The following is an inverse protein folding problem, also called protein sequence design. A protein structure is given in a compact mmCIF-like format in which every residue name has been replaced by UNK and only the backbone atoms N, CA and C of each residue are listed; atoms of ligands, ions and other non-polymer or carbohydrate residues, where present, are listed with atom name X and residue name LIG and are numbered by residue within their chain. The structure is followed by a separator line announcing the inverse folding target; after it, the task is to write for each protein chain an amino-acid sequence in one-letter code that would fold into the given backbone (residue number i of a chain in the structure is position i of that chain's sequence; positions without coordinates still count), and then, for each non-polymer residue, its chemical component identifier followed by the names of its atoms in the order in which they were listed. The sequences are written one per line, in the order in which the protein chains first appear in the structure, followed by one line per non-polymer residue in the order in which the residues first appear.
data_IF_683140849292
#
_entry.id   IF_683140849292
#
_cell.length_a   1.000
_cell.length_b   1.000
_cell.length_c   1.000
_cell.angle_alpha   90.00
_cell.angle_beta   90.00
_cell.angle_gamma   90.00
#
_symmetry.space_group_name_H-M   'P 1'
#
loop_
_entity.id
_entity.type
_entity.pdbx_description
1 polymer ?
#
# COMPACT_ATOMS: atom_id res chain seq x y z
N UNK A 1 -58.37 16.01 16.87
CA UNK A 1 -56.76 15.32 16.34
C UNK A 1 -55.97 15.77 16.17
N UNK A 2 -55.48 16.80 17.27
CA UNK A 2 -54.15 17.34 17.57
C UNK A 2 -53.57 16.55 18.47
N UNK A 3 -54.06 16.09 19.42
CA UNK A 3 -53.81 14.42 20.57
C UNK A 3 -53.15 13.47 19.26
N UNK A 4 -53.25 12.81 18.62
CA UNK A 4 -52.92 11.92 18.11
C UNK A 4 -51.79 12.48 16.79
N UNK A 5 -51.42 13.85 16.53
CA UNK A 5 -50.38 14.12 16.02
C UNK A 5 -49.52 14.21 16.74
N UNK A 6 -49.52 14.84 18.55
CA UNK A 6 -48.99 14.99 19.46
C UNK A 6 -48.53 13.52 19.77
N UNK A 7 -48.91 12.44 20.11
CA UNK A 7 -48.29 10.98 20.35
C UNK A 7 -47.70 10.50 19.12
N UNK A 8 -47.78 10.83 17.86
CA UNK A 8 -47.11 10.46 17.00
C UNK A 8 -45.83 11.18 16.79
N UNK A 9 -45.44 12.45 17.04
CA UNK A 9 -44.47 13.22 17.06
C UNK A 9 -43.56 12.39 18.66
N UNK A 10 -44.31 12.59 19.60
CA UNK A 10 -43.52 11.53 20.81
C UNK A 10 -43.10 10.27 20.35
N UNK A 11 -43.87 9.52 19.90
CA UNK A 11 -43.03 8.08 19.32
C UNK A 11 -42.10 8.50 18.51
N UNK A 12 -41.82 8.60 17.39
CA UNK A 12 -41.48 8.84 16.60
C UNK A 12 -39.92 9.77 17.42
N UNK A 13 -40.41 10.51 18.35
CA UNK A 13 -39.05 11.44 18.96
C UNK A 13 -38.46 10.55 19.91
N UNK A 14 -39.30 9.05 20.79
CA UNK A 14 -38.62 8.57 21.68
C UNK A 14 -38.03 7.04 20.74
N UNK A 15 -38.41 6.62 19.67
CA UNK A 15 -37.50 6.13 18.24
C UNK A 15 -36.55 6.10 18.03
N UNK A 16 -36.20 7.57 17.65
CA UNK A 16 -35.19 8.53 17.45
C UNK A 16 -33.94 8.26 18.23
N UNK A 17 -34.85 8.72 19.68
CA UNK A 17 -33.40 8.71 20.84
C UNK A 17 -33.09 6.74 20.80
N UNK A 18 -34.32 5.93 21.01
CA UNK A 18 -33.67 4.55 21.85
C UNK A 18 -32.87 4.18 20.37
N UNK A 19 -32.89 4.68 19.20
CA UNK A 19 -31.82 3.67 17.86
C UNK A 19 -30.20 4.94 17.88
N UNK A 20 -30.66 6.33 18.55
CA UNK A 20 -29.61 6.98 18.57
C UNK A 20 -28.71 6.15 19.88
N UNK A 21 -29.36 6.20 20.80
CA UNK A 21 -28.38 5.08 22.07
C UNK A 21 -27.93 4.23 21.56
N UNK A 22 -28.57 3.13 20.85
CA UNK A 22 -27.83 1.85 20.88
C UNK A 22 -26.92 2.09 19.87
N UNK A 23 -26.38 3.40 18.87
CA UNK A 23 -25.73 3.16 18.16
C UNK A 23 -24.81 3.95 19.31
N UNK A 24 -24.71 4.79 19.98
CA UNK A 24 -23.81 5.42 20.90
C UNK A 24 -22.72 4.88 22.12
N UNK A 25 -22.30 3.83 21.61
CA UNK A 25 -21.65 2.83 22.26
C UNK A 25 -20.44 3.55 22.38
N UNK A 26 -19.76 3.13 23.61
CA UNK A 26 -18.09 3.84 23.87
C UNK A 26 -17.36 3.22 22.72
N UNK A 27 -17.56 2.01 21.93
CA UNK A 27 -16.22 1.70 20.67
C UNK A 27 -17.03 2.48 19.43
N UNK A 28 -18.09 2.56 19.33
CA UNK A 28 -17.97 3.82 18.32
C UNK A 28 -18.35 4.76 18.42
N UNK A 29 -18.25 5.68 19.52
CA UNK A 29 -17.51 7.03 19.45
C UNK A 29 -16.22 7.20 19.77
N UNK A 30 -15.58 5.80 20.25
CA UNK A 30 -13.87 6.04 20.07
C UNK A 30 -13.58 5.69 18.47
N UNK A 31 -14.46 5.43 17.85
CA UNK A 31 -14.36 4.90 16.00
C UNK A 31 -14.89 6.25 15.42
N UNK A 32 -15.68 7.31 15.66
CA UNK A 32 -15.70 8.16 15.63
C UNK A 32 -14.38 9.67 15.91
N UNK A 33 -14.30 9.63 17.21
CA UNK A 33 -13.40 10.25 17.55
C UNK A 33 -12.36 9.91 16.62
N UNK A 34 -11.78 8.77 16.79
CA UNK A 34 -10.17 8.56 15.76
C UNK A 34 -10.31 8.70 14.28
N UNK A 35 -11.47 9.42 13.27
CA UNK A 35 -12.25 9.46 12.19
C UNK A 35 -12.05 11.32 12.19
N UNK A 36 -11.60 12.01 13.47
CA UNK A 36 -12.27 13.29 13.30
C UNK A 36 -13.64 13.86 13.39
N UNK A 37 -14.88 12.77 13.74
CA UNK A 37 -15.80 12.80 13.16
C UNK A 37 -17.02 13.17 14.55
N UNK A 38 -17.94 14.31 15.00
CA UNK A 38 -18.59 14.38 15.59
C UNK A 38 -19.18 12.70 16.04
N UNK A 39 -19.38 12.66 17.12
CA UNK A 39 -21.12 11.92 17.85
C UNK A 39 -22.21 12.27 17.03
N UNK A 40 -22.30 13.62 16.48
CA UNK A 40 -23.73 14.20 15.84
C UNK A 40 -24.29 13.21 14.90
N UNK A 41 -22.80 13.17 14.19
CA UNK A 41 -22.97 12.43 13.12
C UNK A 41 -23.39 10.77 13.21
N UNK A 42 -23.87 10.49 14.45
CA UNK A 42 -25.10 9.04 14.41
C UNK A 42 -26.14 9.27 14.24
N UNK A 43 -26.60 10.66 13.96
CA UNK A 43 -28.31 11.25 13.84
C UNK A 43 -28.09 11.00 12.05
N UNK A 44 -27.33 11.44 11.92
CA UNK A 44 -27.50 11.66 9.94
C UNK A 44 -28.15 10.02 9.13
N UNK A 45 -29.50 10.40 8.71
CA UNK A 45 -30.16 10.00 8.25
C UNK A 45 -29.81 8.95 7.18
N UNK A 46 -28.48 9.47 6.20
CA UNK A 46 -28.23 8.78 5.09
C UNK A 46 -27.11 7.48 5.72
N UNK A 47 -26.78 7.67 6.74
CA UNK A 47 -25.85 6.81 7.46
C UNK A 47 -26.34 5.59 7.79
N UNK A 48 -27.69 6.05 9.04
CA UNK A 48 -28.53 4.86 9.18
C UNK A 48 -29.07 4.29 8.14
N UNK A 49 -29.80 4.94 7.00
CA UNK A 49 -30.08 4.01 5.85
C UNK A 49 -29.19 2.99 5.75
N UNK A 50 -27.30 3.05 5.60
CA UNK A 50 -26.62 2.45 4.76
C UNK A 50 -26.58 1.48 6.16
N UNK A 51 -26.50 1.84 7.32
CA UNK A 51 -26.35 0.93 8.32
C UNK A 51 -27.23 -0.20 8.68
N UNK A 52 -28.84 0.15 8.64
CA UNK A 52 -29.65 -0.19 8.42
C UNK A 52 -29.68 -1.67 7.54
N UNK A 53 -29.51 -1.72 6.37
CA UNK A 53 -29.32 -1.79 4.64
C UNK A 53 -27.98 -3.41 5.33
N UNK A 54 -26.94 -2.66 5.79
CA UNK A 54 -25.90 -3.65 5.74
C UNK A 54 -25.59 -4.30 6.76
N UNK A 55 -26.74 -4.43 8.23
CA UNK A 55 -26.65 -5.08 9.53
C UNK A 55 -27.71 -6.05 8.77
N UNK A 56 -29.19 -5.67 7.97
CA UNK A 56 -29.91 -6.35 7.40
C UNK A 56 -29.44 -7.30 6.24
N UNK A 57 -29.72 -6.92 5.21
CA UNK A 57 -29.89 -7.49 3.59
C UNK A 57 -28.55 -7.96 3.35
N UNK A 58 -27.57 -6.96 3.69
CA UNK A 58 -26.31 -7.44 3.07
C UNK A 58 -25.42 -7.86 3.94
N UNK A 59 -25.48 -8.44 4.98
CA UNK A 59 -24.69 -8.46 6.14
C UNK A 59 -23.87 -10.67 5.97
N UNK A 60 -24.62 -10.90 5.37
CA UNK A 60 -24.49 -12.18 5.14
C UNK A 60 -23.01 -11.92 4.04
N UNK A 61 -23.45 -11.54 2.86
CA UNK A 61 -22.67 -11.48 1.82
C UNK A 61 -21.07 -10.76 2.63
N UNK A 62 -21.37 -9.75 2.94
CA UNK A 62 -20.31 -8.86 3.44
C UNK A 62 -19.47 -9.95 4.30
N UNK A 63 -19.64 -10.95 5.53
CA UNK A 63 -19.57 -11.61 6.17
C UNK A 63 -18.65 -12.98 5.77
N UNK A 64 -19.94 -13.66 4.58
CA UNK A 64 -18.95 -14.63 3.71
C UNK A 64 -17.83 -14.22 2.77
N UNK A 65 -17.63 -13.14 2.59
CA UNK A 65 -16.93 -12.30 1.54
C UNK A 65 -15.15 -12.65 2.52
N UNK A 66 -15.72 -11.74 3.91
CA UNK A 66 -14.58 -11.53 4.48
C UNK A 66 -14.12 -12.74 5.10
N UNK A 67 -14.57 -13.82 5.63
CA UNK A 67 -14.05 -14.94 6.13
C UNK A 67 -13.86 -15.65 5.07
N UNK A 68 -13.85 -15.41 3.40
CA UNK A 68 -12.62 -16.17 2.59
C UNK A 68 -11.68 -15.38 1.90
N UNK A 69 -11.61 -14.33 2.67
CA UNK A 69 -10.08 -13.08 2.94
C UNK A 69 -9.56 -13.52 4.49
N UNK A 70 -9.98 -14.52 4.98
CA UNK A 70 -9.28 -14.50 6.46
C UNK A 70 -7.36 -14.66 6.33
N UNK A 71 -6.94 -15.22 5.01
CA UNK A 71 -5.48 -15.11 4.63
C UNK A 71 -5.41 -14.03 4.40
N UNK A 72 -6.01 -13.32 3.55
CA UNK A 72 -5.30 -11.52 3.07
C UNK A 72 -5.39 -11.11 4.47
N UNK A 73 -6.36 -11.15 5.09
CA UNK A 73 -6.50 -10.22 6.76
C UNK A 73 -5.56 -10.76 7.61
N UNK A 74 -5.00 -11.75 7.62
CA UNK A 74 -3.69 -12.15 8.30
C UNK A 74 -2.75 -11.88 8.33
N UNK A 75 -2.37 -11.51 6.61
CA UNK A 75 -1.02 -10.62 5.97
C UNK A 75 -1.09 -9.16 6.43
N UNK A 76 -2.12 -8.51 6.50
CA UNK A 76 -2.53 -6.85 6.62
C UNK A 76 -2.61 -6.40 7.76
N UNK A 77 -3.08 -7.64 9.01
CA UNK A 77 -3.25 -7.08 10.44
C UNK A 77 -2.05 -6.64 11.01
N UNK A 78 -0.65 -6.86 10.78
CA UNK A 78 0.65 -6.74 11.42
C UNK A 78 0.65 -5.01 10.81
N UNK A 79 0.62 -4.78 9.45
CA UNK A 79 0.65 -3.30 8.35
C UNK A 79 -0.81 -2.82 9.21
N UNK A 80 -1.89 -3.13 9.82
CA UNK A 80 -2.49 -2.20 10.73
C UNK A 80 -1.76 -1.67 11.63
N UNK A 81 -1.10 -2.74 12.42
CA UNK A 81 -0.85 -2.90 14.02
C UNK A 81 0.12 -1.80 14.35
N UNK A 82 1.48 -2.09 13.37
CA UNK A 82 2.17 -0.82 13.39
C UNK A 82 2.41 0.31 12.64
N UNK A 83 1.31 0.36 11.74
CA UNK A 83 0.90 1.71 10.96
C UNK A 83 0.59 2.83 11.90
N UNK A 84 0.61 4.36 11.70
CA UNK A 84 0.51 5.44 12.75
C UNK A 84 -0.69 5.94 12.15
N UNK A 85 -1.95 5.58 11.30
CA UNK A 85 -2.91 5.98 10.94
C UNK A 85 -3.83 5.15 11.63
N UNK A 86 -5.11 6.10 12.00
CA UNK A 86 -6.12 5.10 12.48
C UNK A 86 -6.63 4.35 12.30
N UNK A 87 -6.52 2.83 12.52
CA UNK A 87 -7.05 1.58 12.42
C UNK A 87 -8.41 1.81 11.81
N UNK A 88 -9.16 2.23 12.02
CA UNK A 88 -10.46 2.86 11.43
C UNK A 88 -10.50 2.70 9.77
N UNK A 89 -9.29 3.31 9.59
CA UNK A 89 -8.87 3.72 7.97
C UNK A 89 -9.01 2.37 6.90
N UNK A 90 -8.80 1.03 8.06
CA UNK A 90 -8.73 0.26 7.18
C UNK A 90 -10.16 -0.52 6.37
N UNK A 91 -11.09 0.01 7.14
CA UNK A 91 -12.46 -0.09 6.50
C UNK A 91 -12.72 0.54 5.12
N UNK A 92 -11.93 1.33 4.78
CA UNK A 92 -11.31 2.10 3.00
C UNK A 92 -11.36 0.57 2.36
N UNK A 93 -10.66 -0.25 2.92
CA UNK A 93 -10.27 -1.53 2.01
C UNK A 93 -11.23 -2.04 2.05
N UNK A 94 -12.24 -2.35 3.68
CA UNK A 94 -13.54 -3.20 3.17
C UNK A 94 -14.30 -2.51 2.19
N UNK A 95 -14.66 -1.49 1.83
CA UNK A 95 -15.42 -0.76 1.24
C UNK A 95 -15.44 -0.39 0.04
N UNK A 96 -14.06 -0.45 -0.49
CA UNK A 96 -13.41 -0.42 -1.80
C UNK A 96 -13.84 -2.23 -2.65
N UNK A 97 -13.07 -3.33 -2.11
CA UNK A 97 -13.28 -4.38 -2.28
C UNK A 97 -13.75 -5.66 -1.94
N UNK A 98 -13.91 -5.36 -0.23
CA UNK A 98 -14.61 -6.73 0.74
C UNK A 98 -13.15 -7.47 0.98
N UNK A 99 -11.95 -7.07 0.78
CA UNK A 99 -10.47 -7.39 0.61
C UNK A 99 -10.30 -8.21 -0.34
N UNK A 100 -11.10 -8.49 -1.67
CA UNK A 100 -11.13 -8.84 -2.51
C UNK A 100 -9.99 -8.74 -3.51
N UNK A 101 -8.99 -9.59 -3.32
CA UNK A 101 -7.44 -9.01 -4.04
C UNK A 101 -7.70 -9.15 -5.58
N UNK A 102 -8.55 -10.03 -5.81
CA UNK A 102 -8.96 -10.25 -7.51
C UNK A 102 -9.62 -9.48 -8.07
N UNK A 103 -10.74 -8.17 -7.18
CA UNK A 103 -11.79 -7.05 -7.54
C UNK A 103 -11.04 -6.19 -8.35
N UNK A 104 -11.46 -5.87 -9.77
CA UNK A 104 -11.32 -5.13 -10.76
C UNK A 104 -12.85 -3.69 -11.01
N UNK A 105 -12.23 -2.26 -10.75
CA UNK A 105 -12.93 -1.62 -12.04
C UNK A 105 -13.41 -1.44 -13.17
N UNK A 106 -13.95 -0.97 -13.12
CA UNK A 106 -14.09 -0.66 -15.13
C UNK A 106 -12.74 0.52 -15.38
N UNK A 107 -12.73 0.96 -14.25
CA UNK A 107 -11.34 2.13 -14.48
C UNK A 107 -9.56 1.77 -14.07
N UNK A 108 -10.15 0.22 -14.08
CA UNK A 108 -8.81 -0.23 -13.94
C UNK A 108 -7.98 -0.34 -12.82
N UNK A 109 -8.70 -0.14 -11.48
CA UNK A 109 -8.01 -0.31 -10.29
C UNK A 109 -8.10 -1.77 -10.04
N UNK A 110 -7.48 -2.03 -9.06
CA UNK A 110 -7.26 -3.56 -8.36
C UNK A 110 -6.69 -3.59 -7.12
N UNK A 111 -7.09 -4.81 -6.90
CA UNK A 111 -6.80 -5.59 -5.16
C UNK A 111 -7.00 -4.98 -4.04
N UNK A 112 -7.12 -5.03 -3.28
CA UNK A 112 -8.09 -5.06 -1.64
C UNK A 112 -8.35 -3.62 -1.50
N UNK A 113 -7.48 -2.69 -2.18
CA UNK A 113 -7.29 -0.94 -1.88
C UNK A 113 -7.94 -0.23 -3.54
N UNK A 114 -8.14 -1.20 -4.08
CA UNK A 114 -8.00 -0.46 -5.73
C UNK A 114 -7.61 0.50 -5.87
N UNK A 115 -6.36 0.46 -6.29
CA UNK A 115 -5.35 1.43 -6.93
C UNK A 115 -5.52 1.37 -7.97
N UNK A 116 -5.84 2.72 -8.86
CA UNK A 116 -5.63 3.08 -10.17
C UNK A 116 -3.92 2.69 -10.58
N UNK A 117 -4.07 2.48 -11.85
CA UNK A 117 -2.69 2.39 -12.38
C UNK A 117 -1.52 3.33 -11.78
N UNK A 118 -1.64 4.49 -12.09
CA UNK A 118 -0.96 5.82 -12.25
C UNK A 118 -0.25 6.02 -10.74
N UNK A 119 -1.65 6.09 -9.83
CA UNK A 119 -1.40 6.40 -8.40
C UNK A 119 -0.34 5.25 -7.80
N UNK A 120 -1.08 3.83 -8.18
CA UNK A 120 0.05 2.78 -7.54
C UNK A 120 1.66 2.59 -8.05
N UNK A 121 1.99 3.17 -9.67
CA UNK A 121 3.44 3.47 -9.70
C UNK A 121 3.87 5.01 -9.30
N UNK A 122 3.33 6.06 -8.99
CA UNK A 122 3.50 7.26 -8.17
C UNK A 122 3.89 7.06 -6.86
N UNK A 123 3.37 6.25 -6.39
CA UNK A 123 3.92 5.30 -4.53
C UNK A 123 4.61 4.15 -5.09
N UNK A 124 5.07 3.91 -5.66
CA UNK A 124 5.96 2.71 -5.82
C UNK A 124 6.01 1.47 -6.26
N UNK A 125 4.78 1.09 -6.22
CA UNK A 125 4.14 -0.35 -6.19
C UNK A 125 4.48 -0.82 -7.96
N UNK A 126 5.21 -1.80 -8.26
CA UNK A 126 5.55 -2.75 -9.58
C UNK A 126 4.38 -3.30 -10.14
N UNK A 127 4.30 -2.43 -11.42
CA UNK A 127 3.85 -3.09 -12.11
C UNK A 127 3.93 -3.22 -13.88
N UNK A 128 4.15 -4.80 -13.92
CA UNK A 128 5.04 -5.23 -15.21
C UNK A 128 4.45 -6.15 -15.45
N UNK A 129 4.87 -7.02 -16.56
CA UNK A 129 4.43 -8.33 -17.23
C UNK A 129 4.68 -9.52 -16.71
N UNK A 130 5.23 -9.43 -15.35
CA UNK A 130 5.29 -10.27 -14.28
C UNK A 130 4.67 -10.37 -13.08
N UNK A 131 4.78 -8.93 -12.25
CA UNK A 131 3.96 -8.81 -11.14
C UNK A 131 2.83 -7.65 -11.55
N UNK A 132 1.95 -7.40 -10.79
CA UNK A 132 0.70 -6.46 -10.34
C UNK A 132 0.66 -5.91 -8.62
N UNK A 133 1.79 -5.34 -8.35
CA UNK A 133 1.68 -4.96 -6.72
C UNK A 133 0.71 -4.55 -5.72
N UNK A 134 -0.21 -3.73 -6.94
CA UNK A 134 -1.62 -3.40 -6.11
C UNK A 134 -2.79 -4.79 -6.14
N UNK A 135 -2.60 -5.69 -6.33
CA UNK A 135 -2.63 -7.25 -5.62
C UNK A 135 -2.14 -7.75 -4.41
N UNK A 136 -0.77 -7.24 -4.44
CA UNK A 136 -0.01 -7.91 -3.16
C UNK A 136 -0.58 -7.29 -1.78
N UNK A 137 -0.75 -8.05 -0.67
CA UNK A 137 -1.87 -7.62 0.30
C UNK A 137 -1.08 -6.54 1.07
N UNK A 138 0.29 -7.10 1.36
CA UNK A 138 1.23 -6.20 2.31
C UNK A 138 1.82 -4.69 1.94
N UNK A 139 2.04 -4.98 0.69
CA UNK A 139 2.84 -3.88 0.09
C UNK A 139 1.73 -2.62 -0.68
N UNK A 140 0.21 -3.36 -1.08
CA UNK A 140 -0.33 -2.00 -1.40
C UNK A 140 -1.18 -1.97 -0.44
N UNK A 141 -1.36 -2.40 0.85
CA UNK A 141 -1.85 -2.15 2.07
C UNK A 141 -0.84 -0.67 2.66
N UNK A 142 0.75 -0.90 3.09
CA UNK A 142 1.93 0.05 3.18
C UNK A 142 1.36 1.34 2.38
N UNK A 143 1.54 1.13 1.29
CA UNK A 143 1.11 2.33 0.12
C UNK A 143 0.13 2.82 0.69
N UNK A 144 -1.11 2.33 0.70
CA UNK A 144 -2.59 3.38 1.57
C UNK A 144 -2.07 3.60 2.59
N UNK A 145 -1.29 3.02 3.21
CA UNK A 145 -1.35 4.26 4.67
C UNK A 145 -0.12 5.44 4.25
N UNK A 146 0.86 5.02 3.45
CA UNK A 146 1.72 6.24 2.76
C UNK A 146 0.45 7.26 2.83
N UNK A 147 0.10 6.92 1.58
CA UNK A 147 -1.05 7.63 0.64
C UNK A 147 -1.60 8.48 1.73
N UNK A 148 -2.70 7.52 2.52
CA UNK A 148 -3.60 8.33 3.38
C UNK A 148 -2.94 9.59 4.38
N UNK A 149 -1.59 9.07 5.12
CA UNK A 149 -0.69 9.91 6.04
C UNK A 149 -0.45 11.51 5.04
N UNK A 150 -0.23 11.05 3.62
CA UNK A 150 -0.16 12.47 2.95
C UNK A 150 -1.38 12.92 2.53
N UNK A 151 -2.38 12.12 2.50
CA UNK A 151 -3.60 13.02 2.40
C UNK A 151 -3.96 13.71 3.92
N UNK A 152 -3.98 13.14 4.87
CA UNK A 152 -3.78 13.59 5.87
C UNK A 152 -2.85 14.78 6.57
N UNK A 153 -1.54 15.11 6.10
CA UNK A 153 -1.17 16.19 6.40
C UNK A 153 -1.48 17.69 5.21
N UNK A 154 -2.10 17.15 4.15
CA UNK A 154 -2.45 18.02 3.45
C UNK A 154 -4.25 18.79 3.60
N UNK A 155 -4.79 16.97 4.48
CA UNK A 155 -6.46 17.87 4.55
C UNK A 155 -6.60 18.26 6.24
N UNK A 156 -5.72 17.99 7.49
CA UNK A 156 -5.71 18.02 8.52
C UNK A 156 -6.92 17.20 9.63
N UNK A 157 -7.77 16.48 8.71
CA UNK A 157 -8.95 15.97 9.51
C UNK A 157 -8.83 14.24 8.63
N UNK A 158 -9.00 13.35 9.29
CA UNK A 158 -9.41 11.87 8.73
C UNK A 158 -10.75 11.85 8.10
N UNK A 159 -11.68 12.01 8.73
CA UNK A 159 -13.02 12.20 7.33
C UNK A 159 -12.83 12.88 5.68
N UNK A 160 -12.04 13.91 6.00
CA UNK A 160 -11.78 14.83 4.85
C UNK A 160 -10.25 13.87 3.81
N UNK A 161 -9.63 12.79 4.51
CA UNK A 161 -9.00 11.97 3.76
C UNK A 161 -9.83 10.53 3.24
N UNK A 162 -10.57 9.94 4.09
CA UNK A 162 -11.71 9.35 3.19
C UNK A 162 -12.36 9.67 1.87
N UNK A 163 -12.87 11.02 2.40
CA UNK A 163 -13.47 11.59 1.00
C UNK A 163 -12.58 11.78 -0.23
N UNK A 164 -11.37 12.29 0.09
CA UNK A 164 -9.92 12.49 -0.85
C UNK A 164 -9.65 11.23 -1.66
N UNK A 165 -9.88 10.11 -0.55
CA UNK A 165 -9.40 8.64 -0.96
C UNK A 165 -10.41 8.30 -2.31
N UNK A 166 -11.87 8.49 -2.39
CA UNK A 166 -12.72 8.45 -3.16
C UNK A 166 -12.55 9.00 -4.29
N UNK A 167 -12.80 10.49 -4.11
CA UNK A 167 -12.67 12.01 -5.01
C UNK A 167 -11.70 12.21 -5.39
N UNK A 168 -10.09 12.07 -4.85
CA UNK A 168 -9.46 13.22 -4.86
C UNK A 168 -9.59 14.44 -4.34
N UNK A 169 -8.29 14.82 -3.72
CA UNK A 169 -7.89 15.54 -2.78
C UNK A 169 -8.60 16.97 -3.53
N UNK A 170 -7.89 17.22 -5.11
CA UNK A 170 -8.96 18.46 -5.96
C UNK A 170 -10.20 18.81 -5.58
N UNK A 171 -10.84 17.68 -5.72
CA UNK A 171 -11.56 17.61 -5.68
C UNK A 171 -12.75 17.95 -4.31
N UNK A 172 -12.21 17.23 -3.50
CA UNK A 172 -11.92 17.83 -1.73
C UNK A 172 -11.98 19.33 -1.45
N UNK A 173 -10.63 19.65 -1.90
CA UNK A 173 -10.27 20.85 -1.37
C UNK A 173 -11.47 22.28 -1.89
N UNK A 174 -11.42 21.78 -3.59
CA UNK A 174 -12.47 22.65 -4.30
C UNK A 174 -13.69 22.54 -2.98
N UNK A 175 -14.67 21.66 -3.06
CA UNK A 175 -15.92 21.78 -2.41
C UNK A 175 -15.60 22.67 -0.42
N UNK A 176 -14.58 22.12 0.00
CA UNK A 176 -14.03 22.74 1.51
C UNK A 176 -14.39 24.33 0.78
N UNK A 177 -13.38 24.81 0.14
CA UNK A 177 -13.16 26.19 -0.53
C UNK A 177 -14.75 26.87 -0.67
N UNK A 178 -15.54 25.95 -1.67
CA UNK A 178 -17.06 26.54 -1.86
C UNK A 178 -17.56 26.61 -0.78
N UNK A 179 -17.53 25.67 0.43
CA UNK A 179 -18.46 25.57 1.69
C UNK A 179 -18.26 26.51 2.24
N UNK A 180 -16.60 27.26 2.75
CA UNK A 180 -16.08 28.55 3.27
C UNK A 180 -16.88 29.73 2.85
N UNK A 181 -16.57 29.69 1.54
CA UNK A 181 -16.71 30.98 0.54
C UNK A 181 -17.91 31.14 1.14
N UNK A 182 -19.18 30.12 0.83
CA UNK A 182 -20.60 30.10 0.99
C UNK A 182 -21.07 30.63 2.24
N UNK A 183 -20.42 30.20 3.27
CA UNK A 183 -20.40 30.67 4.54
C UNK A 183 -20.13 31.82 5.39
N UNK A 184 -18.52 32.34 4.22
CA UNK A 184 -18.28 34.03 4.43
C UNK A 184 -19.38 35.09 3.58
N UNK A 185 -20.03 34.63 2.43
CA UNK A 185 -20.92 35.32 1.86
C UNK A 185 -22.20 35.69 2.67
N UNK A 186 -22.25 34.31 3.35
CA UNK A 186 -23.63 35.02 4.57
C UNK A 186 -23.34 35.92 5.32
N UNK A 187 -22.20 36.23 6.27
CA UNK A 187 -21.29 36.85 6.73
C UNK A 187 -21.13 38.71 6.04
N UNK A 188 -20.41 38.92 5.34
CA UNK A 188 -19.78 39.48 4.52
C UNK A 188 -20.63 39.93 2.77
N UNK A 189 -21.70 39.35 2.93
CA UNK A 189 -23.03 39.63 1.47
C UNK A 189 -22.18 38.86 0.27
N UNK A 190 -23.14 38.70 -0.61
CA UNK A 190 -22.60 38.12 -1.93
C UNK A 190 -22.24 38.92 -2.80
N UNK A 191 -22.33 40.00 -3.10
CA UNK A 191 -21.63 41.33 -3.82
C UNK A 191 -20.56 41.93 -3.38
N UNK A 192 -19.56 41.04 -1.66
CA UNK A 192 -18.50 41.77 -1.52
C UNK A 192 -17.66 41.08 -2.59
N UNK A 193 -16.44 42.65 -2.93
CA UNK A 193 -15.58 42.33 -3.96
C UNK A 193 -14.55 41.00 -3.48
N UNK A 194 -14.02 40.31 -2.13
CA UNK A 194 -13.46 39.35 -1.91
C UNK A 194 -14.15 37.96 -2.28
N UNK A 195 -15.57 38.13 -1.95
CA UNK A 195 -16.27 37.28 -2.03
C UNK A 195 -16.34 36.53 -3.86
N UNK A 196 -15.79 38.01 -5.05
CA UNK A 196 -16.47 37.97 -6.27
C UNK A 196 -14.76 37.13 -6.48
N UNK A 197 -13.76 37.43 -6.04
CA UNK A 197 -12.60 37.60 -6.50
C UNK A 197 -12.33 35.80 -5.84
N UNK A 198 -12.80 35.17 -4.97
CA UNK A 198 -12.53 33.71 -4.38
C UNK A 198 -13.85 33.01 -5.73
N UNK A 199 -14.94 33.64 -5.60
CA UNK A 199 -15.55 32.84 -6.77
C UNK A 199 -14.82 32.42 -8.30
N UNK A 200 -14.31 33.47 -9.09
CA UNK A 200 -13.28 33.56 -9.93
C UNK A 200 -12.35 32.47 -9.85
N UNK A 201 -11.51 32.52 -8.75
CA UNK A 201 -10.24 31.30 -8.44
C UNK A 201 -11.22 29.96 -8.27
N UNK A 202 -12.43 29.98 -7.92
CA UNK A 202 -13.49 28.31 -7.73
C UNK A 202 -13.87 28.45 -9.28
N UNK A 203 -14.09 28.84 -10.00
CA UNK A 203 -14.58 28.75 -11.44
C UNK A 203 -13.12 28.15 -12.44
N UNK A 204 -12.25 29.27 -12.49
CA UNK A 204 -11.00 28.78 -13.15
C UNK A 204 -10.42 27.53 -12.76
N UNK A 205 -10.57 27.02 -11.41
CA UNK A 205 -10.10 25.37 -11.11
C UNK A 205 -11.28 25.07 -12.03
N UNK A 206 -12.51 25.14 -11.64
CA UNK A 206 -13.24 24.09 -12.52
C UNK A 206 -13.58 24.17 -13.72
N UNK A 207 -12.99 25.33 -14.89
CA UNK A 207 -12.65 25.16 -16.01
C UNK A 207 -11.23 24.38 -16.34
N UNK A 208 -10.13 24.58 -15.82
CA UNK A 208 -8.93 24.27 -16.01
C UNK A 208 -8.08 23.00 -14.77
N UNK A 209 -8.64 22.92 -14.18
CA UNK A 209 -8.06 21.81 -13.27
C UNK A 209 -6.94 21.95 -12.81
N UNK A 210 -6.15 21.13 -13.24
CA UNK A 210 -4.55 21.07 -12.59
C UNK A 210 -4.17 22.50 -12.78
N UNK A 211 -4.17 23.18 -14.04
CA UNK A 211 -3.53 24.73 -14.20
C UNK A 211 -3.93 25.23 -13.36
N UNK A 212 -4.80 25.71 -12.38
CA UNK A 212 -5.27 26.63 -11.68
C UNK A 212 -5.57 25.55 -10.45
N UNK A 213 -4.48 24.65 -10.35
CA UNK A 213 -4.63 24.14 -8.75
C UNK A 213 -4.13 24.91 -7.75
N UNK A 214 -3.00 25.50 -7.96
CA UNK A 214 -2.10 26.27 -6.85
C UNK A 214 -2.87 27.64 -6.08
N UNK A 215 -3.43 28.57 -7.52
CA UNK A 215 -4.37 29.49 -6.85
C UNK A 215 -5.32 28.71 -6.04
N UNK A 216 -5.93 27.38 -6.47
CA UNK A 216 -7.38 27.20 -5.40
C UNK A 216 -6.50 26.69 -4.01
N UNK A 217 -5.64 26.06 -4.24
CA UNK A 217 -4.61 25.26 -2.83
C UNK A 217 -4.46 26.99 -1.81
N UNK A 218 -3.81 28.18 -2.58
CA UNK A 218 -3.49 29.01 -1.74
C UNK A 218 -4.43 29.50 -1.18
N UNK A 219 -6.02 29.58 -1.69
CA UNK A 219 -7.43 30.24 -0.98
C UNK A 219 -7.57 29.35 -0.33
N UNK A 220 -7.16 27.64 -0.26
CA UNK A 220 -8.17 26.99 0.71
C UNK A 220 -7.13 27.18 2.07
N UNK A 221 -5.83 27.70 2.03
CA UNK A 221 -5.09 27.40 2.80
C UNK A 221 -5.02 29.37 3.81
N UNK A 222 -5.20 30.06 3.21
CA UNK A 222 -5.90 31.91 3.29
C UNK A 222 -7.20 31.61 4.37
N UNK A 223 -8.15 30.59 3.67
CA UNK A 223 -9.74 30.34 4.36
C UNK A 223 -9.11 29.03 5.49
N UNK A 224 -8.13 28.90 6.12
CA UNK A 224 -8.16 27.76 7.05
C UNK A 224 -9.08 28.05 7.98
N UNK A 225 -9.21 29.52 9.32
CA UNK A 225 -9.80 29.50 10.09
C UNK A 225 -11.33 29.55 9.90
N UNK A 226 -11.84 29.43 8.45
CA UNK A 226 -13.09 29.19 8.52
C UNK A 226 -13.75 28.10 8.69
N UNK A 227 -14.01 27.56 10.27
CA UNK A 227 -14.89 26.27 10.07
C UNK A 227 -15.94 25.90 9.65
N UNK A 228 -15.76 24.35 9.14
CA UNK A 228 -16.62 24.00 8.53
C UNK A 228 -16.40 22.68 8.94
N UNK A 229 -18.10 21.46 9.01
CA UNK A 229 -18.01 20.60 9.55
C UNK A 229 -18.31 19.25 8.44
N UNK A 230 -18.40 18.34 8.63
CA UNK A 230 -18.58 17.09 7.79
C UNK A 230 -20.17 17.42 7.38
N UNK A 231 -21.17 17.50 7.96
CA UNK A 231 -22.65 17.39 7.90
C UNK A 231 -22.53 19.10 6.78
N UNK A 232 -22.04 20.10 7.21
CA UNK A 232 -21.79 21.47 5.87
C UNK A 232 -21.63 21.00 4.47
N UNK A 233 -20.28 19.67 4.28
CA UNK A 233 -19.71 19.11 3.65
C UNK A 233 -20.77 17.91 2.76
N UNK A 234 -21.43 17.14 3.42
CA UNK A 234 -22.58 16.30 3.08
C UNK A 234 -23.69 16.94 2.90
N UNK A 235 -24.21 18.38 3.37
CA UNK A 235 -25.71 19.06 2.84
C UNK A 235 -26.19 18.68 1.37
N UNK A 236 -26.85 18.63 1.28
CA UNK A 236 -27.55 19.37 -0.29
C UNK A 236 -27.46 20.39 -0.54
N UNK A 237 -27.14 21.00 -1.74
CA UNK A 237 -27.19 22.15 -2.06
C UNK A 237 -27.85 22.59 -3.14
N UNK A 238 -29.47 23.15 -3.31
CA UNK A 238 -30.47 23.10 -3.48
C UNK A 238 -30.04 24.41 -4.46
N UNK A 239 -30.48 24.08 -5.98
CA UNK A 239 -30.10 24.99 -7.23
C UNK A 239 -28.74 25.06 -7.68
N UNK A 240 -28.03 24.04 -7.01
CA UNK A 240 -26.38 24.54 -7.58
C UNK A 240 -26.48 23.64 -8.54
N UNK A 241 -25.55 24.19 -9.91
CA UNK A 241 -25.15 23.26 -10.73
C UNK A 241 -24.57 21.84 -10.23
N UNK A 242 -23.50 22.20 -9.43
CA UNK A 242 -22.24 21.58 -8.63
C UNK A 242 -22.39 21.58 -7.40
N UNK A 243 -22.76 19.90 -6.72
CA UNK A 243 -22.82 19.98 -5.21
C UNK A 243 -21.22 20.08 -5.09
N UNK A 244 -20.87 20.31 -3.96
CA UNK A 244 -19.52 20.66 -2.99
C UNK A 244 -19.01 19.04 -3.17
N UNK A 245 -19.32 18.54 -2.30
CA UNK A 245 -19.17 16.83 -3.09
C UNK A 245 -20.10 16.32 -4.30
N UNK A 246 -19.44 14.90 -4.36
CA UNK A 246 -20.36 14.29 -5.36
C UNK A 246 -21.01 13.09 -4.39
N UNK A 247 -22.24 13.01 -5.09
CA UNK A 247 -23.47 12.31 -4.47
C UNK A 247 -22.61 10.94 -3.83
N UNK A 248 -22.07 10.07 -4.89
CA UNK A 248 -21.11 9.08 -4.57
C UNK A 248 -20.13 9.35 -3.78
N UNK A 249 -19.25 9.78 -3.15
CA UNK A 249 -18.13 10.27 -2.05
C UNK A 249 -19.44 10.91 -0.82
N UNK A 250 -20.15 11.81 -1.19
CA UNK A 250 -21.14 12.02 0.10
C UNK A 250 -21.46 10.09 0.36
N UNK A 251 -22.04 9.52 0.01
CA UNK A 251 -22.31 7.92 0.29
C UNK A 251 -21.36 7.72 0.66
N UNK A 252 -19.73 7.45 0.21
CA UNK A 252 -18.58 6.81 0.36
C UNK A 252 -18.45 7.05 1.86
N UNK A 253 -18.27 7.65 2.27
CA UNK A 253 -17.75 8.14 3.49
C UNK A 253 -18.74 8.02 4.76
N UNK A 254 -20.08 7.58 4.63
CA UNK A 254 -21.11 6.82 5.29
C UNK A 254 -21.22 5.23 4.92
N UNK A 255 -20.51 4.65 4.13
CA UNK A 255 -20.51 3.14 4.05
C UNK A 255 -19.15 3.23 4.90
N UNK A 256 -18.00 3.62 4.87
CA UNK A 256 -16.74 3.27 5.37
C UNK A 256 -16.82 3.61 7.00
N UNK A 257 -18.30 4.65 7.23
CA UNK A 257 -18.46 5.32 9.14
C UNK A 257 -19.20 3.81 9.21
N UNK A 258 -20.31 3.29 8.28
CA UNK A 258 -21.49 2.38 8.73
C UNK A 258 -20.48 0.93 8.93
N UNK A 259 -19.71 1.07 8.17
CA UNK A 259 -19.11 -0.63 8.30
C UNK A 259 -17.85 -0.83 9.50
N UNK A 260 -17.44 0.71 9.94
CA UNK A 260 -17.02 0.39 11.18
C UNK A 260 -17.47 0.43 12.34
N UNK A 261 -19.12 1.27 12.71
CA UNK A 261 -19.82 0.54 13.40
C UNK A 261 -20.29 -0.76 13.85
N UNK A 262 -20.90 -1.50 12.58
CA UNK A 262 -21.11 -2.45 12.10
C UNK A 262 -20.09 -3.72 12.92
N UNK A 263 -18.45 -3.45 12.73
CA UNK A 263 -17.89 -4.53 13.13
C UNK A 263 -17.60 -3.72 14.91
N UNK A 264 -17.71 -2.92 15.64
CA UNK A 264 -18.06 -2.57 16.97
C UNK A 264 -19.46 -3.62 17.49
N UNK A 265 -20.51 -4.00 16.29
CA UNK A 265 -21.27 -4.40 17.08
C UNK A 265 -21.26 -6.23 17.00
N UNK A 266 -21.29 -7.11 18.11
CA UNK A 266 -21.34 -8.59 18.14
C UNK A 266 -22.13 -9.04 17.80
N UNK A 267 -23.68 -8.26 17.41
CA UNK A 267 -24.53 -9.08 16.99
C UNK A 267 -24.65 -9.47 15.47
N UNK A 268 -24.09 -7.67 14.90
CA UNK A 268 -23.85 -8.20 13.40
C UNK A 268 -22.66 -8.78 13.07
N UNK A 269 -21.35 -9.56 13.68
CA UNK A 269 -20.71 -11.00 13.61
C UNK A 269 -21.42 -12.20 13.94
N UNK A 270 -21.93 -12.04 15.37
CA UNK A 270 -22.30 -13.46 15.76
C UNK A 270 -20.96 -14.20 15.95
N UNK A 271 -21.55 -15.64 16.77
CA UNK A 271 -20.22 -16.46 16.99
C UNK A 271 -19.37 -16.59 15.90
N UNK A 272 -20.36 -17.12 14.80
CA UNK A 272 -19.38 -17.50 13.42
C UNK A 272 -18.71 -16.72 12.84
N UNK A 273 -18.77 -15.32 13.34
CA UNK A 273 -17.62 -14.72 12.12
C UNK A 273 -16.95 -13.88 13.34
N UNK A 274 -16.83 -14.30 14.56
CA UNK A 274 -15.83 -13.69 15.56
C UNK A 274 -14.60 -13.74 15.38
N UNK A 275 -13.82 -14.63 14.67
CA UNK A 275 -12.28 -14.67 14.52
C UNK A 275 -12.08 -13.54 13.44
N UNK A 276 -13.42 -12.60 13.34
CA UNK A 276 -12.80 -11.36 12.56
C UNK A 276 -11.80 -10.34 12.80
N UNK A 277 -12.67 -9.95 13.83
CA UNK A 277 -12.31 -9.54 15.09
C UNK A 277 -10.60 -9.76 15.88
N UNK A 278 -10.10 -11.28 15.58
CA UNK A 278 -9.21 -11.15 16.44
C UNK A 278 -7.76 -10.85 15.77
N UNK A 279 -7.59 -9.20 15.86
CA UNK A 279 -6.40 -8.57 15.02
C UNK A 279 -5.10 -9.24 15.35
N UNK A 280 -5.29 -9.93 16.76
CA UNK A 280 -3.63 -10.34 17.33
C UNK A 280 -3.35 -11.53 16.94
N UNK A 281 -4.33 -12.83 16.58
CA UNK A 281 -3.80 -13.75 15.91
C UNK A 281 -2.71 -14.02 15.13
N UNK A 282 -1.47 -14.76 15.18
CA UNK A 282 -0.34 -14.88 14.41
C UNK A 282 -0.81 -15.55 13.22
N UNK A 283 -0.29 -14.69 11.90
CA UNK A 283 -0.73 -14.99 10.51
C UNK A 283 -0.17 -16.36 10.38
N UNK A 284 -0.98 -17.42 9.74
CA UNK A 284 -0.65 -18.93 9.35
C UNK A 284 -0.01 -18.50 7.98
N UNK A 285 0.23 -17.60 7.79
CA UNK A 285 1.03 -17.36 6.54
C UNK A 285 2.27 -16.49 6.22
N UNK A 286 3.73 -17.22 5.93
CA UNK A 286 4.90 -16.81 6.24
C UNK A 286 5.21 -15.94 4.64
N UNK A 287 5.50 -14.76 4.93
CA UNK A 287 6.19 -14.23 3.54
C UNK A 287 7.57 -14.43 3.91
N UNK A 288 7.91 -14.85 2.35
CA UNK A 288 9.50 -15.35 2.49
C UNK A 288 10.59 -14.38 0.60
N UNK A 289 11.65 -14.24 0.94
CA UNK A 289 12.12 -14.32 -0.42
C UNK A 289 11.95 -15.44 -1.72
N UNK A 290 10.96 -14.50 -2.18
CA UNK A 290 10.95 -15.53 -4.20
C UNK A 290 12.35 -16.09 -4.29
N UNK A 291 12.60 -17.43 -4.94
CA UNK A 291 13.59 -18.04 -6.08
C UNK A 291 13.28 -17.04 -7.40
N UNK A 292 13.96 -16.58 -7.86
CA UNK A 292 14.06 -16.04 -9.48
C UNK A 292 13.60 -17.02 -10.53
N UNK A 293 12.88 -16.66 -11.48
CA UNK A 293 12.80 -17.34 -12.32
C UNK A 293 11.96 -18.33 -12.65
N UNK A 294 11.59 -19.13 -10.94
CA UNK A 294 10.55 -20.51 -10.98
C UNK A 294 9.56 -20.77 -11.05
N UNK A 295 8.95 -21.34 -11.80
CA UNK A 295 7.70 -21.74 -12.15
C UNK A 295 7.07 -22.21 -10.58
N UNK A 296 5.83 -22.02 -10.34
CA UNK A 296 5.36 -22.11 -8.97
C UNK A 296 4.50 -23.79 -9.26
N UNK A 297 4.53 -24.35 -9.90
CA UNK A 297 4.40 -25.77 -10.49
C UNK A 297 6.15 -26.45 -9.55
N UNK A 298 6.78 -26.02 -9.85
CA UNK A 298 8.41 -26.14 -9.32
C UNK A 298 7.94 -25.76 -7.90
N UNK A 299 7.85 -24.85 -7.35
CA UNK A 299 7.48 -24.25 -6.18
C UNK A 299 6.29 -25.50 -5.61
N UNK A 300 5.69 -25.12 -5.78
CA UNK A 300 4.41 -26.38 -5.41
C UNK A 300 5.20 -27.89 -5.06
N UNK A 301 5.62 -28.46 -5.91
CA UNK A 301 6.08 -29.78 -6.39
C UNK A 301 6.93 -30.10 -4.94
N UNK A 302 8.18 -28.68 -4.99
CA UNK A 302 9.26 -29.00 -4.01
C UNK A 302 8.84 -29.40 -2.22
N UNK A 303 8.39 -27.85 -2.30
CA UNK A 303 7.74 -27.64 -1.16
C UNK A 303 5.71 -28.69 -0.62
N UNK A 304 5.00 -29.50 -1.31
CA UNK A 304 4.44 -30.23 -1.37
C UNK A 304 3.82 -29.03 -0.78
N UNK A 305 3.16 -27.89 -1.72
CA UNK A 305 2.05 -26.65 -1.21
C UNK A 305 1.11 -27.41 -2.92
N UNK A 306 -0.11 -27.15 -2.00
CA UNK A 306 -0.88 -27.35 -3.32
C UNK A 306 -0.75 -26.13 -4.65
N UNK A 307 -0.60 -26.03 -5.87
CA UNK A 307 -0.21 -25.33 -7.03
C UNK A 307 -1.67 -24.19 -7.00
N UNK A 308 -2.81 -24.81 -6.54
CA UNK A 308 -4.29 -23.42 -6.83
C UNK A 308 -3.94 -23.12 -4.77
N UNK A 309 -3.40 -22.96 -4.05
CA UNK A 309 -3.04 -22.64 -2.77
C UNK A 309 -1.90 -21.73 -2.96
N UNK A 310 -0.95 -21.95 -3.07
CA UNK A 310 0.08 -21.22 -3.35
C UNK A 310 -0.31 -20.17 -4.52
N UNK A 311 -1.08 -20.52 -5.56
CA UNK A 311 -1.16 -19.13 -6.48
C UNK A 311 -2.55 -18.11 -5.93
N UNK A 312 -3.26 -19.05 -5.00
CA UNK A 312 -4.52 -17.77 -4.57
C UNK A 312 -3.88 -17.10 -3.67
N UNK A 313 -2.35 -17.63 -2.80
CA UNK A 313 -1.82 -16.60 -1.76
C UNK A 313 -0.90 -15.65 -2.22
N UNK A 314 -0.28 -16.03 -3.51
CA UNK A 314 0.32 -14.82 -4.37
C UNK A 314 -0.41 -14.23 -5.97
N UNK A 315 -1.35 -13.50 -5.70
CA UNK A 315 -2.21 -12.82 -6.46
C UNK A 315 -2.01 -11.65 -7.38
N UNK A 316 -0.37 -11.41 -6.94
CA UNK A 316 0.41 -10.53 -7.52
C UNK A 316 1.22 -10.93 -8.96
N UNK A 317 1.19 -12.17 -8.81
CA UNK A 317 2.03 -12.60 -9.55
C UNK A 317 1.17 -13.31 -11.11
N UNK A 318 1.28 -11.80 -11.69
CA UNK A 318 0.48 -12.06 -13.35
C UNK A 318 0.92 -13.36 -13.89
N UNK A 319 2.24 -13.98 -13.74
CA UNK A 319 2.46 -15.10 -14.62
C UNK A 319 3.04 -16.31 -14.04
N UNK A 320 2.43 -17.00 -13.81
CA UNK A 320 2.77 -18.21 -12.79
C UNK A 320 4.06 -18.69 -12.58
N UNK A 321 5.11 -17.81 -12.66
CA UNK A 321 6.36 -17.62 -12.20
C UNK A 321 6.97 -16.71 -11.54
N UNK A 322 7.60 -16.68 -10.50
CA UNK A 322 8.58 -15.55 -10.40
C UNK A 322 9.12 -15.17 -11.38
N UNK A 323 9.46 -13.78 -11.03
CA UNK A 323 10.29 -12.72 -11.89
C UNK A 323 11.48 -12.96 -11.72
N UNK A 324 12.74 -12.27 -12.58
CA UNK A 324 13.74 -12.76 -12.64
C UNK A 324 14.23 -11.40 -11.42
N UNK A 325 13.48 -10.51 -11.13
CA UNK A 325 13.88 -10.13 -10.06
C UNK A 325 13.99 -10.16 -8.71
N UNK A 326 14.60 -9.58 -7.52
CA UNK A 326 13.84 -9.88 -5.95
C UNK A 326 12.33 -9.83 -6.08
N UNK A 327 11.70 -10.78 -5.44
CA UNK A 327 10.57 -10.40 -4.91
C UNK A 327 10.52 -11.25 -3.65
N UNK A 328 8.83 -11.24 -3.34
CA UNK A 328 8.42 -11.62 -2.16
C UNK A 328 7.26 -12.81 -2.56
N UNK A 329 7.42 -14.03 -1.97
CA UNK A 329 6.01 -14.91 -2.18
C UNK A 329 5.28 -15.61 -0.67
N UNK A 330 4.31 -15.39 -0.66
CA UNK A 330 3.45 -15.70 0.52
C UNK A 330 2.88 -17.66 0.43
N UNK A 331 3.22 -18.31 1.50
CA UNK A 331 3.59 -19.39 1.74
C UNK A 331 2.64 -19.67 3.02
N UNK A 332 1.74 -20.89 3.30
CA UNK A 332 1.33 -21.57 4.49
C UNK A 332 2.85 -21.37 5.48
N UNK A 333 2.47 -20.94 6.94
CA UNK A 333 3.89 -21.13 8.22
C UNK A 333 4.27 -22.32 8.02
N UNK A 334 3.64 -23.05 7.90
CA UNK A 334 4.05 -24.97 8.35
C UNK A 334 5.25 -25.40 7.08
N UNK A 335 5.05 -24.64 5.94
CA UNK A 335 5.64 -25.01 4.97
C UNK A 335 7.38 -24.30 5.01
N UNK A 336 7.48 -23.15 5.68
CA UNK A 336 8.73 -22.81 5.51
C UNK A 336 9.51 -23.32 5.94
N UNK A 337 10.20 -24.22 6.83
CA UNK A 337 10.95 -25.07 7.01
C UNK A 337 11.33 -25.79 5.62
N UNK A 338 10.56 -26.64 5.26
CA UNK A 338 10.48 -27.02 3.94
C UNK A 338 11.12 -26.33 2.87
N UNK A 339 10.52 -25.44 2.82
CA UNK A 339 10.81 -23.90 1.74
C UNK A 339 12.01 -23.96 1.65
N UNK A 340 12.65 -23.48 3.07
CA UNK A 340 13.93 -23.23 3.03
C UNK A 340 14.86 -24.40 2.98
N UNK A 341 14.59 -25.31 3.23
CA UNK A 341 15.63 -26.62 2.53
C UNK A 341 16.16 -26.90 1.49
N UNK A 342 14.89 -26.85 1.07
CA UNK A 342 14.51 -26.97 -1.11
C UNK A 342 15.08 -25.56 -1.22
N UNK A 343 14.99 -24.45 -1.30
CA UNK A 343 15.60 -23.14 -1.59
C UNK A 343 16.26 -22.44 -1.09
N UNK A 344 17.47 -23.29 -0.27
CA UNK A 344 18.31 -22.84 0.63
C UNK A 344 19.65 -21.74 -0.83
N UNK A 345 19.50 -21.13 -0.46
CA UNK A 345 20.59 -20.02 -1.27
C UNK A 345 22.04 -20.57 -1.37
N UNK A 346 22.85 -21.74 -1.81
CA UNK A 346 24.25 -21.36 -2.37
C UNK A 346 24.75 -20.29 -2.31
N UNK A 347 25.37 -19.91 -1.21
CA UNK A 347 25.65 -18.66 -0.58
C UNK A 347 27.14 -18.03 -1.95
N UNK A 348 26.20 -17.71 -2.68
CA UNK A 348 27.52 -16.58 -3.84
C UNK A 348 27.57 -15.31 -3.44
N UNK A 349 28.62 -15.47 -2.84
CA UNK A 349 29.40 -14.48 -2.49
C UNK A 349 29.71 -13.56 -3.94
N UNK A 350 29.27 -12.31 -3.57
CA UNK A 350 29.35 -10.94 -4.68
C UNK A 350 30.33 -11.77 -6.01
N UNK A 351 30.62 -10.35 -7.06
CA UNK A 351 31.32 -10.87 -7.98
C UNK A 351 32.38 -9.22 -8.40
N UNK A 352 33.36 -9.94 -8.53
CA UNK A 352 34.49 -8.91 -8.93
C UNK A 352 34.61 -8.53 -10.48
N UNK A 353 34.53 -7.25 -10.60
CA UNK A 353 34.48 -6.90 -12.22
C UNK A 353 35.37 -6.67 -13.00
N UNK A 354 35.88 -7.78 -14.28
CA UNK A 354 37.02 -7.74 -14.50
C UNK A 354 37.24 -7.36 -15.97
N UNK A 355 38.06 -6.42 -16.44
CA UNK A 355 38.21 -5.48 -17.56
C UNK A 355 39.18 -6.66 -18.70
N UNK A 356 38.67 -7.15 -19.70
CA UNK A 356 39.11 -8.26 -21.00
C UNK A 356 40.48 -7.40 -21.47
N UNK A 357 41.38 -7.82 -21.06
CA UNK A 357 43.01 -7.50 -22.29
C UNK A 357 43.15 -7.96 -23.44
N UNK A 358 43.15 -7.49 -24.35
CA UNK A 358 43.86 -7.96 -25.66
C UNK A 358 44.47 -9.76 -25.38
N UNK A 359 44.50 -10.30 -25.99
CA UNK A 359 44.57 -12.00 -25.58
C UNK A 359 44.21 -13.02 -24.79
N UNK A 360 43.00 -12.03 -24.01
CA UNK A 360 42.10 -12.39 -23.02
C UNK A 360 41.23 -13.75 -23.82
N UNK A 361 41.28 -14.83 -22.89
CA UNK A 361 39.79 -15.60 -23.25
C UNK A 361 39.32 -15.81 -21.98
N UNK A 362 38.16 -16.67 -21.88
CA UNK A 362 37.62 -17.50 -20.81
C UNK A 362 38.78 -18.23 -20.12
N UNK A 363 39.18 -19.22 -21.09
CA UNK A 363 40.08 -19.79 -20.58
C UNK A 363 41.25 -19.25 -19.87
N UNK A 364 41.82 -18.33 -19.94
CA UNK A 364 43.20 -17.81 -19.27
C UNK A 364 42.74 -16.94 -18.33
N UNK A 365 41.41 -16.28 -18.56
CA UNK A 365 41.03 -15.65 -17.32
C UNK A 365 40.60 -16.68 -16.41
N UNK A 366 40.28 -17.59 -16.89
CA UNK A 366 39.48 -18.84 -15.80
C UNK A 366 40.79 -19.25 -14.77
N UNK A 367 41.94 -19.41 -15.50
CA UNK A 367 43.18 -19.84 -14.86
C UNK A 367 43.78 -18.95 -14.11
N UNK A 368 43.61 -17.87 -14.36
CA UNK A 368 44.16 -16.61 -13.28
C UNK A 368 43.48 -16.47 -12.10
N UNK A 369 41.84 -17.30 -12.45
CA UNK A 369 41.25 -17.00 -11.16
C UNK A 369 40.73 -18.01 -10.15
N UNK A 370 41.57 -19.23 -10.87
CA UNK A 370 41.42 -20.61 -9.85
C UNK A 370 39.73 -20.85 -10.19
N UNK A 371 38.89 -20.66 -11.02
CA UNK A 371 37.41 -20.78 -11.37
C UNK A 371 37.78 -21.61 -13.05
N UNK A 372 36.94 -22.45 -12.81
CA UNK A 372 36.60 -23.18 -14.35
C UNK A 372 36.06 -22.34 -15.20
N UNK A 373 36.64 -22.92 -16.34
CA UNK A 373 36.07 -22.08 -17.79
C UNK A 373 34.56 -22.36 -18.26
N UNK A 374 34.01 -23.10 -17.62
CA UNK A 374 32.89 -23.72 -17.63
C UNK A 374 32.03 -22.34 -16.71
N UNK A 375 32.72 -22.62 -15.43
CA UNK A 375 31.76 -21.84 -14.47
C UNK A 375 31.67 -20.22 -15.05
N UNK A 376 33.06 -19.86 -15.56
CA UNK A 376 33.23 -18.54 -15.60
C UNK A 376 32.37 -18.10 -16.69
N UNK A 377 32.39 -19.07 -17.73
CA UNK A 377 31.33 -18.75 -19.36
C UNK A 377 29.72 -18.88 -18.87
N UNK A 378 29.35 -19.70 -17.61
CA UNK A 378 28.11 -19.10 -17.71
C UNK A 378 27.86 -18.31 -16.79
N UNK A 379 28.54 -17.98 -15.75
CA UNK A 379 28.23 -16.46 -15.07
C UNK A 379 28.38 -15.25 -16.18
N UNK A 380 28.62 -15.47 -17.17
CA UNK A 380 28.77 -14.52 -18.01
C UNK A 380 28.23 -14.54 -19.84
N UNK A 381 26.67 -15.35 -19.99
CA UNK A 381 26.34 -15.90 -21.10
C UNK A 381 26.05 -14.90 -21.60
N UNK A 382 26.31 -13.86 -21.61
CA UNK A 382 25.87 -13.10 -22.39
C UNK A 382 26.61 -12.42 -23.35
N UNK A 383 27.76 -12.24 -22.90
CA UNK A 383 28.90 -11.95 -23.63
C UNK A 383 29.83 -12.70 -24.70
N UNK A 384 28.56 -13.65 -24.98
CA UNK A 384 28.95 -15.07 -25.73
C UNK A 384 29.98 -15.50 -25.61
N UNK A 385 30.26 -16.24 -26.55
CA UNK A 385 31.44 -17.18 -26.77
C UNK A 385 33.26 -16.78 -26.51
N UNK A 386 33.17 -15.89 -27.76
CA UNK A 386 34.65 -15.00 -27.81
C UNK A 386 34.45 -13.39 -26.49
N UNK A 387 35.62 -13.14 -26.38
CA UNK A 387 35.67 -11.99 -25.38
C UNK A 387 36.38 -10.93 -26.33
N UNK A 388 35.77 -9.91 -26.10
CA UNK A 388 36.31 -8.82 -26.92
C UNK A 388 36.93 -7.90 -25.90
N UNK A 389 38.60 -7.48 -26.23
CA UNK A 389 39.13 -6.22 -25.38
C UNK A 389 38.26 -5.13 -24.81
N UNK A 390 38.24 -4.47 -23.50
CA UNK A 390 37.48 -3.57 -23.41
C UNK A 390 36.10 -4.26 -22.13
N UNK A 391 35.40 -5.53 -22.75
CA UNK A 391 34.45 -5.80 -21.84
C UNK A 391 34.73 -6.54 -20.11
N UNK A 392 33.36 -6.33 -19.61
CA UNK A 392 33.41 -6.68 -18.45
C UNK A 392 33.03 -7.83 -18.22
N UNK A 393 34.15 -9.41 -17.69
CA UNK A 393 33.59 -10.16 -16.90
C UNK A 393 33.27 -10.35 -15.53
N UNK A 394 32.31 -10.86 -15.42
CA UNK A 394 31.63 -10.78 -13.59
C UNK A 394 32.32 -12.07 -13.10
N UNK A 395 33.22 -11.84 -12.09
CA UNK A 395 34.23 -13.45 -11.45
C UNK A 395 33.73 -13.22 -10.15
N UNK A 396 32.86 -14.39 -9.55
CA UNK A 396 32.43 -14.61 -8.16
C UNK A 396 33.60 -14.23 -7.34
N UNK A 397 33.26 -13.46 -6.64
CA UNK A 397 34.16 -12.79 -5.24
C UNK A 397 35.02 -14.14 -4.83
N UNK A 398 34.53 -15.19 -4.53
CA UNK A 398 35.18 -16.34 -3.51
C UNK A 398 36.22 -17.06 -4.78
N UNK A 399 36.02 -16.49 -5.99
CA UNK A 399 37.60 -16.73 -7.16
C UNK A 399 38.50 -15.93 -7.10
N UNK A 400 37.89 -14.89 -6.83
CA UNK A 400 39.30 -13.59 -6.58
C UNK A 400 39.84 -13.24 -5.46
N UNK A 401 39.33 -13.71 -4.15
CA UNK A 401 40.04 -14.28 -2.51
C UNK A 401 41.38 -15.11 -2.98
N UNK A 402 41.08 -16.24 -3.81
CA UNK A 402 41.83 -17.41 -3.93
C UNK A 402 43.36 -16.88 -4.57
N UNK A 403 43.09 -16.40 -5.54
CA UNK A 403 44.16 -15.44 -6.50
C UNK A 403 44.96 -14.12 -5.93
N UNK A 404 44.58 -13.94 -4.88
CA UNK A 404 44.97 -12.36 -4.71
C UNK A 404 45.90 -12.99 -3.36
N UNK A 405 45.75 -14.28 -2.25
CA UNK A 405 46.13 -14.91 -1.77
C UNK A 405 47.21 -15.47 -2.46
N UNK A 406 47.21 -16.36 -3.29
CA UNK A 406 48.12 -17.15 -3.96
C UNK A 406 50.04 -15.64 -4.50
N UNK A 407 49.38 -14.68 -4.91
CA UNK A 407 50.10 -13.74 -5.54
C UNK A 407 50.96 -13.11 -3.98
N UNK A 408 51.29 -13.35 -3.26
CA UNK A 408 51.88 -12.87 -1.94
C UNK A 408 52.85 -11.32 -2.34
N UNK A 409 52.14 -10.14 -1.93
CA UNK A 409 52.85 -9.10 -1.81
C UNK A 409 52.50 -8.46 -3.09
N UNK A 410 50.89 -7.95 -2.93
CA UNK A 410 50.17 -6.43 -3.89
C UNK A 410 50.29 -5.68 -3.10
N UNK A 411 50.49 -4.23 -3.27
CA UNK A 411 49.99 -3.56 -2.48
C UNK A 411 48.94 -2.78 -2.44
N UNK A 412 47.85 -2.53 -1.66
CA UNK A 412 46.72 -1.93 -1.48
C UNK A 412 46.13 -0.82 -2.44
N UNK A 413 46.91 0.19 -2.70
CA UNK A 413 46.73 0.94 -3.95
C UNK A 413 47.09 0.29 -4.99
N UNK A 414 47.91 -0.81 -5.53
CA UNK A 414 47.54 -1.37 -6.93
C UNK A 414 46.68 -2.01 -7.20
N UNK A 415 45.97 -3.02 -6.02
CA UNK A 415 44.44 -3.52 -5.79
C UNK A 415 43.22 -2.80 -6.42
N UNK A 416 43.15 -1.46 -5.86
CA UNK A 416 42.17 -1.08 -6.50
C UNK A 416 42.38 0.10 -7.47
N UNK A 417 43.09 0.26 -8.01
CA UNK A 417 43.57 0.90 -9.19
C UNK A 417 43.28 -0.32 -10.70
N UNK A 418 44.15 -1.40 -10.45
CA UNK A 418 43.86 -2.60 -11.14
C UNK A 418 42.23 -3.50 -11.60
N UNK A 419 41.39 -3.07 -10.53
CA UNK A 419 40.17 -3.81 -10.18
C UNK A 419 38.87 -3.06 -10.22
N UNK A 420 39.15 -1.33 -10.12
CA UNK A 420 38.35 -0.72 -10.07
C UNK A 420 37.49 -1.10 -8.65
N UNK A 421 37.98 -1.27 -7.35
CA UNK A 421 37.44 -1.34 -6.17
C UNK A 421 37.33 -0.16 -5.53
N UNK A 422 36.19 0.46 -5.05
CA UNK A 422 36.50 1.35 -3.94
C UNK A 422 37.35 1.41 -2.72
N UNK A 423 37.53 2.27 -2.51
CA UNK A 423 38.72 2.06 -0.94
C UNK A 423 37.85 1.68 0.00
N UNK A 424 36.78 1.40 0.59
CA UNK A 424 35.67 1.15 1.38
C UNK A 424 35.44 -0.36 1.30
N UNK A 425 35.21 -0.74 0.23
CA UNK A 425 35.07 -2.11 -0.14
C UNK A 425 36.73 -2.78 0.06
N UNK A 426 37.94 -2.35 -0.26
CA UNK A 426 38.42 -3.13 -0.03
C UNK A 426 39.32 -3.32 1.35
N UNK A 427 38.91 -1.97 2.45
CA UNK A 427 38.70 -2.17 3.21
C UNK A 427 38.41 -3.34 4.59
N UNK A 428 36.47 -3.56 4.23
CA UNK A 428 36.18 -4.84 4.57
C UNK A 428 36.59 -6.10 4.52
N UNK A 429 37.17 -6.10 3.62
CA UNK A 429 38.50 -7.14 3.19
C UNK A 429 39.82 -7.64 4.02
N UNK A 430 40.22 -6.52 4.27
CA UNK A 430 41.61 -6.74 5.45
C UNK A 430 41.38 -7.32 6.58
N UNK A 431 40.02 -7.02 6.51
CA UNK A 431 39.34 -7.43 7.82
C UNK A 431 39.48 -9.15 8.35
N UNK A 432 38.87 -9.59 6.92
CA UNK A 432 38.81 -11.01 6.13
C UNK A 432 40.01 -11.67 6.64
N UNK A 433 41.40 -11.36 6.69
CA UNK A 433 42.58 -11.58 7.07
C UNK A 433 43.16 -11.80 7.95
N UNK A 434 42.48 -10.80 8.86
CA UNK A 434 42.74 -11.04 10.18
C UNK A 434 41.77 -11.56 11.17
N UNK A 435 41.18 -12.40 10.95
CA UNK A 435 40.13 -13.56 11.56
C UNK A 435 38.87 -12.36 11.98
N UNK A 436 38.68 -11.49 11.71
CA UNK A 436 37.39 -10.47 12.50
C UNK A 436 36.22 -10.37 11.69
N UNK A 437 35.40 -11.18 11.59
CA UNK A 437 34.61 -10.80 10.94
C UNK A 437 33.56 -10.89 11.60
N UNK A 438 32.72 -10.22 12.52
CA UNK A 438 31.57 -10.47 13.51
C UNK A 438 30.82 -10.76 12.58
N UNK A 439 29.35 -11.80 13.64
CA UNK A 439 28.42 -13.13 12.46
C UNK A 439 27.61 -12.13 11.17
N UNK A 440 26.97 -10.95 11.86
CA UNK A 440 26.06 -10.05 11.17
C UNK A 440 25.99 -9.09 10.67
N UNK A 441 26.72 -8.32 9.72
CA UNK A 441 27.47 -7.35 9.23
C UNK A 441 26.81 -7.68 7.48
N UNK A 442 26.15 -6.73 7.17
CA UNK A 442 25.21 -6.25 5.56
C UNK A 442 26.21 -6.20 4.91
N UNK A 443 26.08 -6.34 3.74
CA UNK A 443 27.06 -5.98 2.81
C UNK A 443 26.40 -5.09 1.55
N UNK A 444 25.71 -3.53 1.35
CA UNK A 444 25.21 -3.60 0.38
C UNK A 444 25.65 -2.41 -0.71
N UNK A 445 26.19 -3.00 -2.21
CA UNK A 445 26.35 -2.64 -2.92
C UNK A 445 25.67 -1.68 -3.79
N UNK A 446 25.73 -0.15 -4.07
CA UNK A 446 24.98 0.65 -4.96
C UNK A 446 25.30 0.69 -5.92
N UNK A 447 24.07 -0.01 -6.99
CA UNK A 447 24.97 0.87 -8.34
C UNK A 447 25.12 2.13 -8.63
N UNK A 448 26.26 2.44 -9.26
CA UNK A 448 26.56 4.00 -9.15
C UNK A 448 27.78 3.81 -9.80
#
# INVERSE_FOLDING_TARGET
MVKKIASIFLLASLMVKGAFASLATHANLKTLRSLDISPSFLRDKGLRKIYNSYFSDKRDGILRQLAREKETIGLIRAEIAQSRVPKSLFYIAVTESLLNVNDYSSKGARGIWQFIPSTARNYGLRIDRYIDERKDPVKSTRVAFKYLSYLHKLLGKWYLVIMAYNAGEGRVIEGIVRAKVDKLAKRLGRNNPKIRQYREIIRAYQLNKKNSFNRLFALYNKLRNVKITLLDLLRYQPNARRQYLPSETRAYIRKVVALNLLFNNRKFLGKKYAFLLNINAPSSIARIQAPTRTSLRKIARLTGISYKKLKRLNPQLRRNVTPPYRTHLYIPYEKLAKFKSRFAVKKVRGVLRYVVKRGDNYYKIAQRFGISTKELYSYNKELGRHLRPGQIVAIPLKYAFNSFHRKKKLFRGKITKLFHFSPRLFKQFEDVKQGIVKEEQDLFIPKG
#
